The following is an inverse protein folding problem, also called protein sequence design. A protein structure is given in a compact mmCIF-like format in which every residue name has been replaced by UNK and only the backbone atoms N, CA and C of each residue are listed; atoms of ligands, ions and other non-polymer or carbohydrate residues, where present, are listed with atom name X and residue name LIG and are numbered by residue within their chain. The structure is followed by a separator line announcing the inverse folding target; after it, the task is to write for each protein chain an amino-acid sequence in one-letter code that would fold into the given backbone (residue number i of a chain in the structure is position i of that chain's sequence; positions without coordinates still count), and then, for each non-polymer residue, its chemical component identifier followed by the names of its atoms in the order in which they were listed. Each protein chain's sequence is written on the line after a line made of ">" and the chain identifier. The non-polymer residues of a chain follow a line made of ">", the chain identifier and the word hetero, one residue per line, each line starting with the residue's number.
data_IF_713047994856
#
_entry.id   IF_713047994856
#
_cell.length_a   1.000
_cell.length_b   1.000
_cell.length_c   1.000
_cell.angle_alpha   90.00
_cell.angle_beta   90.00
_cell.angle_gamma   90.00
#
_symmetry.space_group_name_H-M   'P 1'
#
loop_
_entity.id
_entity.type
_entity.pdbx_description
1 polymer ?
#
# COMPACT_ATOMS: atom_id res chain seq x y z
N UNK A 1 3.03 -10.43 2.58
CA UNK A 1 2.93 -9.06 3.66
C UNK A 1 3.46 -8.05 4.66
N UNK A 2 4.31 -6.91 3.91
CA UNK A 2 5.55 -6.63 4.07
C UNK A 2 5.81 -5.33 4.27
N UNK A 3 6.52 -4.47 5.05
CA UNK A 3 6.91 -3.05 4.54
C UNK A 3 8.53 -3.79 4.05
N UNK A 4 8.75 -2.73 3.13
CA UNK A 4 9.78 -2.71 2.25
C UNK A 4 9.94 -1.22 1.71
N UNK A 5 11.61 -1.06 1.65
CA UNK A 5 12.29 0.23 1.00
C UNK A 5 12.49 -0.49 -0.53
N UNK A 6 12.05 0.25 -1.28
CA UNK A 6 12.19 0.29 -2.47
C UNK A 6 13.89 0.57 -3.06
N UNK A 7 13.77 -0.94 -3.86
CA UNK A 7 14.77 -0.98 -5.12
C UNK A 7 15.33 -0.77 -6.37
N UNK A 8 14.06 -1.27 -6.78
CA UNK A 8 13.79 -0.83 -7.95
C UNK A 8 12.06 -1.43 -8.37
N UNK A 9 11.71 -0.16 -9.79
CA UNK A 9 10.63 -0.36 -9.93
C UNK A 9 10.39 -0.58 -11.42
N UNK A 10 10.57 -1.32 -12.13
CA UNK A 10 10.58 -1.63 -13.57
C UNK A 10 9.78 -1.89 -14.64
N UNK A 11 9.85 -1.22 -15.67
CA UNK A 11 8.46 -1.74 -17.07
C UNK A 11 8.63 -3.21 -17.29
N UNK A 12 8.26 -4.01 -17.77
CA UNK A 12 9.02 -5.37 -19.12
C UNK A 12 7.66 -5.31 -19.58
N UNK A 13 7.80 -6.81 -20.73
CA UNK A 13 6.63 -7.24 -21.67
C UNK A 13 7.04 -8.40 -20.70
N UNK A 14 5.60 -8.60 -20.67
CA UNK A 14 5.36 -10.53 -19.74
C UNK A 14 5.10 -11.24 -20.98
N UNK A 15 5.74 -12.50 -21.43
CA UNK A 15 5.06 -13.29 -22.15
C UNK A 15 3.71 -13.77 -22.34
N UNK A 16 2.80 -13.48 -23.07
CA UNK A 16 1.33 -14.13 -23.31
C UNK A 16 1.19 -15.17 -23.77
N UNK A 17 0.25 -15.66 -23.65
CA UNK A 17 -0.54 -17.04 -24.38
C UNK A 17 -1.08 -16.26 -25.72
N UNK A 18 -1.12 -17.03 -26.82
CA UNK A 18 -1.90 -16.38 -28.24
C UNK A 18 -3.19 -15.74 -27.83
N UNK A 19 -3.63 -15.71 -27.29
CA UNK A 19 -5.13 -15.15 -27.30
C UNK A 19 -5.20 -14.33 -26.30
N UNK A 20 -4.04 -13.96 -25.34
CA UNK A 20 -3.61 -12.80 -23.87
C UNK A 20 -3.90 -11.25 -24.47
N UNK A 21 -4.81 -10.42 -24.34
CA UNK A 21 -4.33 -9.04 -24.69
C UNK A 21 -4.27 -8.57 -22.78
N UNK A 22 -2.79 -7.80 -22.68
CA UNK A 22 -2.80 -7.27 -21.53
C UNK A 22 -3.34 -6.00 -21.53
N UNK A 23 -4.12 -5.31 -20.90
CA UNK A 23 -4.93 -4.07 -20.77
C UNK A 23 -3.97 -3.08 -19.62
N UNK A 24 -3.21 -3.46 -18.85
CA UNK A 24 -2.22 -2.95 -17.78
C UNK A 24 -0.86 -3.22 -17.99
N UNK A 25 0.29 -1.83 -17.83
CA UNK A 25 1.24 -2.11 -18.07
C UNK A 25 1.38 -2.97 -16.99
N UNK A 26 2.78 -4.03 -17.20
CA UNK A 26 3.54 -4.97 -16.58
C UNK A 26 4.60 -4.11 -15.44
N UNK A 27 5.12 -4.34 -13.89
CA UNK A 27 5.86 -4.11 -13.51
C UNK A 27 6.85 -4.97 -13.09
N UNK A 28 8.02 -5.16 -13.05
CA UNK A 28 8.74 -5.82 -12.00
C UNK A 28 9.33 -4.67 -11.01
N UNK A 29 9.11 -5.32 -9.63
CA UNK A 29 9.40 -4.52 -8.44
C UNK A 29 10.26 -5.18 -7.37
N UNK A 30 11.28 -4.58 -7.25
CA UNK A 30 12.41 -5.13 -6.04
C UNK A 30 12.46 -4.12 -5.02
N UNK A 31 12.64 -5.20 -3.81
CA UNK A 31 12.05 -4.41 -2.56
C UNK A 31 13.16 -5.16 -1.15
N UNK A 32 13.48 -4.04 -1.10
CA UNK A 32 14.55 -4.74 0.84
C UNK A 32 13.32 -4.87 1.79
N UNK A 33 13.04 -6.37 2.60
CA UNK A 33 12.24 -6.39 3.11
C UNK A 33 12.63 -5.72 4.83
N UNK A 34 12.28 -4.75 5.04
CA UNK A 34 11.97 -4.22 6.62
C UNK A 34 11.49 -4.86 7.34
N UNK A 35 10.30 -4.79 7.38
CA UNK A 35 9.73 -5.79 8.44
C UNK A 35 8.47 -6.57 7.68
N UNK A 36 8.35 -8.05 8.35
CA UNK A 36 7.61 -9.05 8.14
C UNK A 36 6.12 -8.62 8.39
N UNK A 37 5.37 -8.74 8.08
CA UNK A 37 3.62 -7.69 8.61
C UNK A 37 2.75 -9.15 8.86
N UNK A 38 2.74 -9.71 7.57
CA UNK A 38 1.78 -11.26 7.56
C UNK A 38 2.47 -12.48 6.49
N UNK A 39 2.83 -13.39 7.01
CA UNK A 39 2.46 -14.70 6.32
C UNK A 39 4.77 -14.84 6.58
N UNK A 40 4.68 -15.35 5.53
CA UNK A 40 6.22 -16.44 6.02
C UNK A 40 7.24 -15.81 4.79
N UNK A 41 8.34 -14.97 4.59
CA UNK A 41 9.41 -14.89 4.05
C UNK A 41 11.05 -15.05 4.50
N UNK A 42 11.51 -15.73 4.24
CA UNK A 42 13.13 -15.86 4.67
C UNK A 42 14.11 -14.77 4.12
N UNK A 43 14.06 -14.08 2.31
CA UNK A 43 14.69 -13.50 1.87
C UNK A 43 14.69 -12.06 2.35
N UNK A 44 16.08 -11.49 2.23
CA UNK A 44 16.47 -9.87 2.45
C UNK A 44 15.87 -8.74 1.54
N UNK A 45 15.49 -9.53 0.31
CA UNK A 45 14.91 -8.74 -0.94
C UNK A 45 13.64 -9.23 -1.34
N UNK A 46 12.47 -9.11 -1.65
CA UNK A 46 11.72 -9.81 -2.74
C UNK A 46 11.24 -9.14 -4.08
N UNK A 47 11.52 -10.06 -5.02
CA UNK A 47 10.76 -9.63 -6.07
C UNK A 47 9.34 -10.05 -6.55
N UNK A 48 8.96 -8.68 -7.40
CA UNK A 48 7.31 -9.24 -7.37
C UNK A 48 6.60 -8.88 -8.77
N UNK A 49 5.80 -9.27 -9.58
CA UNK A 49 5.15 -8.03 -10.38
C UNK A 49 3.87 -7.76 -10.17
N UNK A 50 3.97 -6.63 -10.93
CA UNK A 50 2.86 -5.36 -10.42
C UNK A 50 2.32 -5.03 -11.64
N UNK A 51 1.07 -5.20 -11.83
CA UNK A 51 0.01 -4.55 -12.84
C UNK A 51 -0.42 -3.34 -12.62
N UNK A 52 -0.50 -2.02 -13.60
CA UNK A 52 -1.56 -1.33 -13.45
C UNK A 52 -1.82 -0.73 -14.39
N UNK A 53 -3.20 -0.13 -14.62
CA UNK A 53 -3.92 0.08 -15.73
C UNK A 53 -3.26 2.03 -16.13
N UNK A 54 -2.85 2.37 -15.39
CA UNK A 54 -2.43 3.84 -15.11
C UNK A 54 -0.87 4.48 -15.44
N UNK A 55 -0.18 3.66 -15.93
CA UNK A 55 1.01 3.30 -15.54
C UNK A 55 1.52 3.10 -14.50
N UNK A 56 2.92 3.68 -14.29
CA UNK A 56 4.13 3.01 -13.10
C UNK A 56 3.45 3.09 -11.33
N UNK A 57 3.18 2.24 -11.15
CA UNK A 57 2.69 1.84 -9.87
C UNK A 57 2.61 2.81 -8.71
N UNK A 58 1.34 3.22 -8.21
CA UNK A 58 1.99 4.51 -7.20
C UNK A 58 2.34 4.22 -5.99
N UNK A 59 3.13 3.34 -5.31
CA UNK A 59 3.69 2.76 -4.34
C UNK A 59 5.15 3.11 -4.32
N UNK A 60 5.53 2.67 -5.87
CA UNK A 60 6.91 2.95 -6.36
C UNK A 60 7.36 5.02 -6.55
N UNK A 61 6.87 5.58 -6.09
CA UNK A 61 6.70 6.91 -5.38
C UNK A 61 7.07 7.11 -4.14
N UNK A 62 7.19 5.97 -3.52
CA UNK A 62 7.86 6.36 -2.05
C UNK A 62 8.60 5.49 -1.82
N UNK A 63 9.90 5.72 -0.86
CA UNK A 63 11.06 4.75 -0.24
C UNK A 63 10.91 3.67 0.11
N UNK A 64 9.58 3.92 1.32
CA UNK A 64 8.92 2.73 1.96
C UNK A 64 7.23 2.34 1.97
N UNK A 65 7.15 1.53 1.70
CA UNK A 65 5.38 1.15 1.42
C UNK A 65 5.17 -0.23 2.34
N UNK A 66 3.95 -0.20 3.08
CA UNK A 66 3.83 -1.30 3.35
C UNK A 66 2.86 -1.82 1.84
N UNK A 67 3.37 -3.41 1.46
CA UNK A 67 3.02 -3.70 0.35
C UNK A 67 2.27 -4.84 0.80
N UNK A 68 1.42 -5.29 -0.22
CA UNK A 68 0.53 -6.86 0.00
C UNK A 68 0.75 -7.35 -1.20
N UNK A 69 1.32 -8.22 -1.14
CA UNK A 69 1.68 -9.17 -2.62
C UNK A 69 1.61 -11.00 -1.65
N UNK A 70 0.27 -11.67 -2.99
CA UNK A 70 0.29 -12.61 -2.65
C UNK A 70 0.94 -13.45 -3.89
N UNK A 71 1.45 -14.87 -3.71
CA UNK A 71 1.92 -16.19 -3.96
C UNK A 71 0.45 -17.13 -5.25
N UNK A 72 0.90 -17.18 -6.43
CA UNK A 72 0.33 -18.02 -7.19
C UNK A 72 1.25 -18.60 -8.15
N UNK A 73 0.91 -19.61 -7.82
CA UNK A 73 2.55 -20.93 -8.18
C UNK A 73 4.01 -20.49 -7.49
N UNK A 74 4.90 -20.00 -8.98
CA UNK A 74 6.38 -19.85 -8.49
C UNK A 74 6.21 -18.30 -8.89
N UNK A 75 5.62 -17.69 -9.07
CA UNK A 75 5.22 -15.66 -8.61
C UNK A 75 4.84 -15.58 -7.80
N UNK A 76 5.21 -14.29 -7.51
CA UNK A 76 4.38 -13.68 -6.53
C UNK A 76 4.18 -11.99 -7.47
N UNK A 77 2.94 -11.99 -6.76
CA UNK A 77 2.17 -10.21 -7.50
C UNK A 77 1.39 -9.73 -6.54
N UNK A 78 2.14 -8.32 -6.76
CA UNK A 78 0.85 -7.40 -5.66
C UNK A 78 -0.21 -7.28 -6.25
N UNK A 79 -1.00 -7.23 -4.81
CA UNK A 79 -2.43 -6.70 -4.39
C UNK A 79 -2.71 -5.50 -5.33
N UNK A 80 -3.20 -5.31 -6.60
CA UNK A 80 -3.65 -4.11 -7.58
C UNK A 80 -3.92 -2.90 -6.64
N UNK A 81 -3.51 -1.83 -6.51
CA UNK A 81 -3.91 -0.90 -6.22
C UNK A 81 -3.53 -1.10 -4.31
N UNK A 82 -3.39 -1.81 -3.54
CA UNK A 82 -3.21 -2.34 -2.56
C UNK A 82 -1.68 -2.05 -1.68
N UNK A 83 -1.57 -0.66 -0.98
CA UNK A 83 -0.47 -0.03 -0.51
C UNK A 83 -0.82 0.74 0.55
N UNK A 84 0.18 0.75 1.24
CA UNK A 84 0.16 2.17 2.27
C UNK A 84 1.35 3.09 2.27
N UNK A 85 2.06 4.03 1.90
CA UNK A 85 3.14 4.75 2.21
C UNK A 85 3.32 4.47 3.58
N UNK A 86 4.87 4.41 3.72
CA UNK A 86 4.73 3.98 5.37
C UNK A 86 6.27 4.78 5.68
N UNK A 87 6.36 5.44 6.98
CA UNK A 87 7.26 6.38 7.80
C UNK A 87 7.47 5.92 9.64
N UNK A 88 9.06 6.27 9.29
CA UNK A 88 9.27 5.55 10.54
C UNK A 88 9.31 6.64 11.67
N UNK A 89 9.13 6.22 12.95
CA UNK A 89 8.97 6.84 14.18
C UNK A 89 10.09 6.65 14.47
N UNK A 90 10.60 8.00 15.60
CA UNK A 90 11.77 7.76 16.39
C UNK A 90 12.07 6.54 17.37
N UNK A 91 10.60 5.67 17.56
CA UNK A 91 10.79 4.50 18.18
C UNK A 91 11.41 3.39 17.23
N UNK A 92 11.95 3.78 15.85
CA UNK A 92 12.15 3.10 14.89
C UNK A 92 11.06 1.86 14.59
N UNK A 93 9.84 2.18 14.88
CA UNK A 93 8.48 1.76 14.44
C UNK A 93 7.82 2.03 12.90
N UNK A 94 7.21 1.59 12.15
CA UNK A 94 6.82 2.22 10.85
C UNK A 94 4.80 2.39 11.56
N UNK A 95 4.86 3.46 10.55
CA UNK A 95 3.25 3.63 10.66
C UNK A 95 2.93 4.29 8.67
N UNK A 96 1.97 4.09 8.79
CA UNK A 96 1.17 4.72 7.79
C UNK A 96 0.75 6.19 7.99
N UNK A 97 0.27 7.11 7.39
CA UNK A 97 -0.37 8.56 7.79
C UNK A 97 -1.64 8.24 7.91
N UNK A 98 -2.47 9.34 8.35
CA UNK A 98 -3.52 9.34 8.83
C UNK A 98 -4.50 9.01 7.24
N UNK A 99 -5.67 8.89 7.55
CA UNK A 99 -6.60 8.62 6.11
C UNK A 99 -6.39 9.77 4.90
N UNK A 100 -6.94 9.21 4.01
CA UNK A 100 -6.61 9.88 2.55
C UNK A 100 -7.26 9.96 2.19
N UNK A 101 -8.51 10.81 1.96
CA UNK A 101 -10.17 10.48 1.53
C UNK A 101 -11.00 10.06 2.33
N UNK A 102 -12.04 10.12 1.95
CA UNK A 102 -13.38 9.71 2.39
C UNK A 102 -13.39 8.27 2.94
N UNK A 103 -13.11 7.20 1.91
CA UNK A 103 -13.64 6.16 2.11
C UNK A 103 -12.00 5.21 3.06
N UNK A 104 -10.90 5.90 3.00
CA UNK A 104 -9.79 5.24 3.72
C UNK A 104 -10.18 5.62 5.21
N UNK A 105 -10.51 7.22 5.49
CA UNK A 105 -11.35 7.21 6.70
C UNK A 105 -12.72 5.83 7.09
N UNK A 106 -13.42 6.02 6.39
CA UNK A 106 -14.22 4.74 6.62
C UNK A 106 -13.82 3.60 7.17
N UNK A 107 -13.26 2.91 5.87
CA UNK A 107 -12.22 1.57 6.09
C UNK A 107 -11.37 1.37 7.03
N UNK A 108 -10.73 2.48 7.86
CA UNK A 108 -10.43 2.28 9.15
C UNK A 108 -10.77 2.27 10.20
N UNK A 109 -12.21 3.20 10.40
CA UNK A 109 -13.32 3.23 11.51
C UNK A 109 -13.27 1.63 12.24
N UNK A 110 -12.67 2.34 13.87
CA UNK A 110 -12.80 1.16 14.39
C UNK A 110 -11.49 -0.14 14.35
N UNK A 111 -10.62 0.12 13.48
CA UNK A 111 -9.99 -0.85 13.12
C UNK A 111 -8.27 -0.20 13.15
N UNK A 112 -8.37 1.16 12.74
CA UNK A 112 -6.69 1.36 12.31
C UNK A 112 -6.63 3.25 12.82
N UNK A 113 -7.20 3.51 14.15
CA UNK A 113 -7.41 4.73 14.57
C UNK A 113 -5.96 5.88 14.29
N UNK A 114 -6.30 6.61 13.94
CA UNK A 114 -5.03 7.50 13.51
C UNK A 114 -4.42 8.62 15.11
N UNK A 115 -3.05 8.38 15.54
CA UNK A 115 -2.98 9.59 16.53
C UNK A 115 -2.11 10.49 16.24
N UNK A 116 -1.94 11.14 16.83
CA UNK A 116 -0.66 12.42 16.85
C UNK A 116 0.82 11.49 16.75
N UNK A 117 1.31 11.43 15.65
CA UNK A 117 2.88 11.09 15.80
C UNK A 117 3.51 12.06 15.62
N UNK A 118 5.02 11.46 16.44
CA UNK A 118 6.17 12.55 15.65
C UNK A 118 6.68 11.55 14.51
N UNK A 119 7.59 12.05 13.77
CA UNK A 119 7.53 11.45 12.42
C UNK A 119 9.54 11.22 12.54
N UNK A 120 10.24 10.19 12.76
CA UNK A 120 11.80 10.34 12.62
C UNK A 120 12.67 11.38 11.10
N UNK A 121 11.65 11.54 10.49
CA UNK A 121 12.28 12.46 9.01
C UNK A 121 10.88 12.93 8.36
N UNK A 122 10.76 13.43 7.56
CA UNK A 122 9.59 14.11 6.79
C UNK A 122 8.72 13.18 6.15
N UNK A 123 7.73 13.16 6.71
CA UNK A 123 6.66 12.10 6.65
C UNK A 123 5.70 13.03 5.96
N UNK A 124 5.53 12.60 4.15
CA UNK A 124 4.54 13.08 3.38
C UNK A 124 3.98 12.94 2.31
N UNK A 125 2.64 13.02 1.67
CA UNK A 125 2.21 13.15 0.42
C UNK A 125 2.34 13.41 -0.88
N UNK A 126 3.20 12.89 -1.89
CA UNK A 126 3.45 14.46 -2.86
C UNK A 126 2.06 14.67 -3.47
N UNK A 127 1.79 15.78 -3.90
CA UNK A 127 0.06 16.40 -4.27
C UNK A 127 0.85 16.45 -5.68
N UNK A 128 -0.24 16.10 -6.16
CA UNK A 128 -0.22 16.55 -8.44
C UNK A 128 -0.58 17.78 -8.21
N UNK A 129 0.13 18.01 -8.98
CA UNK A 129 -0.09 19.79 -9.91
C UNK A 129 -1.17 19.66 -9.61
N UNK A 130 -1.75 18.90 -10.80
CA UNK A 130 -3.30 19.29 -11.22
C UNK A 130 -4.60 19.42 -10.31
N UNK A 131 -4.49 19.27 -9.05
CA UNK A 131 -5.30 19.03 -7.88
C UNK A 131 -5.71 20.49 -7.58
N UNK A 132 -6.88 20.64 -7.65
CA UNK A 132 -7.14 21.84 -7.19
C UNK A 132 -7.22 21.94 -5.38
N UNK A 133 -7.16 23.13 -5.21
CA UNK A 133 -6.96 22.91 -3.34
C UNK A 133 -8.55 22.69 -2.95
N UNK A 134 -9.45 22.52 -3.48
CA UNK A 134 -10.88 21.92 -3.08
C UNK A 134 -10.62 20.53 -3.41
N UNK A 135 -9.90 19.68 -4.30
CA UNK A 135 -9.67 18.20 -4.16
C UNK A 135 -8.53 18.21 -2.86
N UNK A 136 -7.31 18.86 -2.76
CA UNK A 136 -6.60 18.61 -2.09
C UNK A 136 -6.96 18.44 -0.83
N UNK A 137 -7.66 19.71 0.06
CA UNK A 137 -8.49 19.98 1.11
C UNK A 137 -9.46 18.03 1.36
N UNK A 138 -10.19 18.02 0.32
CA UNK A 138 -11.01 16.87 0.16
C UNK A 138 -10.19 15.25 0.81
N UNK A 139 -9.35 15.23 0.17
CA UNK A 139 -8.10 14.21 0.01
C UNK A 139 -7.45 14.25 0.77
N UNK A 140 -6.90 15.24 2.01
CA UNK A 140 -5.67 15.19 2.97
C UNK A 140 -6.28 16.92 4.11
N UNK A 141 -7.20 15.59 4.79
CA UNK A 141 -8.22 16.91 5.87
C UNK A 141 -7.09 17.52 6.97
N UNK A 142 -7.60 17.86 7.57
CA UNK A 142 -6.45 19.29 8.16
C UNK A 142 -6.36 18.60 9.98
N UNK A 143 -7.13 17.82 9.66
CA UNK A 143 -6.63 17.46 11.13
C UNK A 143 -6.10 16.06 11.13
N UNK A 144 -5.56 15.62 9.82
CA UNK A 144 -4.42 14.36 9.65
C UNK A 144 -3.17 15.17 9.19
N UNK A 145 -3.59 16.43 8.10
CA UNK A 145 -2.16 16.76 7.33
C UNK A 145 -2.35 18.16 7.54
N UNK A 146 -1.03 18.84 7.34
CA UNK A 146 -0.71 19.65 6.90
C UNK A 146 -0.35 20.13 5.45
N UNK A 147 -1.19 20.87 4.71
CA UNK A 147 -0.40 21.22 3.01
C UNK A 147 0.44 22.33 3.20
N UNK A 148 1.33 22.43 2.51
CA UNK A 148 2.53 23.34 2.22
C UNK A 148 3.33 22.34 1.06
N UNK A 149 2.83 23.67 0.26
CA UNK A 149 3.36 23.98 -1.43
C UNK A 149 2.92 22.42 -1.99
N UNK A 150 3.42 21.32 -2.79
CA UNK A 150 3.19 20.20 -2.94
C UNK A 150 3.34 18.84 -2.29
N UNK A 151 3.13 19.54 -1.39
CA UNK A 151 3.45 18.72 -0.03
C UNK A 151 1.95 18.09 1.08
N UNK A 152 1.53 17.06 1.26
CA UNK A 152 0.78 16.96 2.50
C UNK A 152 1.28 16.15 3.66
N UNK A 153 2.13 17.61 4.65
CA UNK A 153 2.83 16.68 5.62
C UNK A 153 1.52 15.81 6.70
N UNK A 154 1.98 14.65 7.24
CA UNK A 154 1.14 13.78 7.94
C UNK A 154 1.43 14.54 9.64
N UNK A 155 0.62 14.37 10.25
CA UNK A 155 0.46 14.95 11.51
C UNK A 155 0.00 13.51 12.41
N UNK A 156 -0.81 12.48 11.47
CA UNK A 156 -1.38 11.93 12.36
C UNK A 156 -0.71 10.52 11.87
N UNK A 157 -0.80 9.17 12.66
CA UNK A 157 -0.74 8.31 11.76
C UNK A 157 -0.88 6.92 12.75
N UNK A 158 -1.49 5.44 11.72
CA UNK A 158 -1.38 4.45 12.34
C UNK A 158 -0.60 3.06 12.14
N UNK A 159 -0.26 2.34 13.15
CA UNK A 159 1.19 1.34 12.93
C UNK A 159 0.27 0.38 11.52
N UNK A 160 1.27 0.05 11.32
CA UNK A 160 1.44 -0.83 10.13
C UNK A 160 0.73 -1.95 10.34
N UNK A 161 0.57 -2.64 11.57
CA UNK A 161 -0.66 -4.05 11.96
C UNK A 161 -1.56 -3.67 11.45
N UNK A 162 -2.15 -2.63 12.40
CA UNK A 162 -3.33 -1.85 12.26
C UNK A 162 -3.83 -1.83 10.70
N UNK A 163 -3.26 -1.52 10.08
CA UNK A 163 -3.23 -0.93 8.51
C UNK A 163 -3.38 -1.90 7.71
N UNK A 164 -3.00 -3.54 8.60
CA UNK A 164 -2.81 -4.58 7.66
C UNK A 164 -4.42 -5.48 7.85
N UNK A 165 -4.77 -4.69 9.02
CA UNK A 165 -6.04 -5.59 9.64
C UNK A 165 -7.23 -5.01 8.40
N UNK A 166 -7.15 -3.45 8.22
CA UNK A 166 -8.19 -2.38 7.64
C UNK A 166 -8.45 -3.74 6.11
N UNK A 167 -7.20 -3.68 6.05
CA UNK A 167 -7.38 -4.55 4.31
C UNK A 167 -7.94 -5.58 4.23
N UNK A 168 -6.88 -6.40 5.22
CA UNK A 168 -7.50 -7.69 5.17
C UNK A 168 -9.41 -7.90 5.65
N UNK A 169 -9.68 -7.10 6.50
CA UNK A 169 -11.19 -6.92 6.62
C UNK A 169 -12.07 -6.46 5.97
N UNK A 170 -11.21 -5.76 4.41
CA UNK A 170 -12.17 -4.69 3.42
C UNK A 170 -11.87 -5.59 2.35
N UNK A 171 -10.66 -4.90 1.67
CA UNK A 171 -10.50 -5.71 0.30
C UNK A 171 -10.39 -6.56 -0.12
N UNK A 172 -9.42 -7.65 1.12
CA UNK A 172 -8.44 -8.54 0.67
C UNK A 172 -9.76 -9.68 0.82
N UNK A 173 -10.37 -9.49 1.73
CA UNK A 173 -11.53 -10.33 2.44
C UNK A 173 -12.66 -10.42 0.61
N UNK A 174 -12.44 -9.13 0.42
CA UNK A 174 -13.81 -9.29 -0.71
C UNK A 174 -13.34 -10.15 -2.05
N UNK A 175 -11.36 -9.86 -2.45
CA UNK A 175 -10.70 -10.90 -2.90
C UNK A 175 -10.74 -12.39 -2.68
N UNK A 176 -11.34 -12.88 -1.64
CA UNK A 176 -11.21 -14.13 -0.96
C UNK A 176 -9.92 -14.70 -0.44
N UNK A 177 -9.28 -13.74 -0.03
CA UNK A 177 -8.15 -14.15 0.47
C UNK A 177 -8.20 -14.16 1.67
N UNK A 178 -9.18 -13.92 2.49
CA UNK A 178 -8.87 -14.29 3.84
C UNK A 178 -10.33 -14.55 4.27
N UNK A 179 -11.25 -15.15 3.52
CA UNK A 179 -12.79 -15.66 3.77
C UNK A 179 -12.18 -17.20 3.57
N UNK A 180 -12.50 -17.49 4.52
CA UNK A 180 -12.19 -18.87 4.87
C UNK A 180 -13.07 -19.21 5.85
N UNK A 181 -14.76 -19.67 5.37
CA UNK A 181 -15.38 -20.14 6.25
C UNK A 181 -16.61 -20.34 5.82
N UNK A 182 -16.38 -20.81 4.68
CA UNK A 182 -18.10 -21.45 4.10
C UNK A 182 -17.62 -21.95 2.39
N UNK A 183 -17.39 -23.13 2.90
CA UNK A 183 -17.43 -24.27 1.32
C UNK A 183 -16.74 -25.52 2.04
N UNK A 184 -16.95 -26.27 3.25
CA UNK A 184 -17.22 -27.88 3.16
C UNK A 184 -18.69 -27.53 3.71
N UNK A 185 -19.12 -28.09 2.85
CA UNK A 185 -20.40 -28.70 2.52
C UNK A 185 -20.99 -29.18 1.45
N UNK A 186 -21.39 -30.13 0.97
CA UNK A 186 -21.70 -30.72 -0.24
C UNK A 186 -21.11 -31.39 -0.76
N UNK A 187 -21.23 -33.14 -0.79
CA UNK A 187 -21.07 -34.33 -1.39
C UNK A 187 -20.88 -34.06 -2.94
#
# INVERSE_FOLDING_TARGET
>A
MFVGEKLSVEQFGPVLGKDVLLMDAAFKAKYRVEQLVYGEYDGDTIEFEAYDHHGVPPFSRFPHALLFVSRDGNRLYHQKYQYYPVFRAPSGAWFGCGPVGERDSEDRRGIAEARPMPWDSDAYHPLKPEWSSKDRRKLFASEHFRIDGDKAYCLTGSPVHELFEVKKRTVLKARGMFGGDAAKAGD
#
